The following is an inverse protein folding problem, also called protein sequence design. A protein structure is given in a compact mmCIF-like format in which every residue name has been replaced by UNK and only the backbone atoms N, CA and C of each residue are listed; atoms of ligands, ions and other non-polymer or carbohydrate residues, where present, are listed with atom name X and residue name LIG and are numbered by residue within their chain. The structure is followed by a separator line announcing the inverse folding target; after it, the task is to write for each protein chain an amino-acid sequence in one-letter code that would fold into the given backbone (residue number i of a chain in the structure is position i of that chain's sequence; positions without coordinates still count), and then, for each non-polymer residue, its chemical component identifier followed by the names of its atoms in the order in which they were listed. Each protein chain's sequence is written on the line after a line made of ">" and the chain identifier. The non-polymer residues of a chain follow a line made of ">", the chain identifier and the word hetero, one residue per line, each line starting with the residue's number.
data_IF_009823291693
#
_entry.id   IF_009823291693
#
_cell.length_a   1.000
_cell.length_b   1.000
_cell.length_c   1.000
_cell.angle_alpha   90.00
_cell.angle_beta   90.00
_cell.angle_gamma   90.00
#
_symmetry.space_group_name_H-M   'P 1'
#
loop_
_entity.id
_entity.type
_entity.pdbx_description
1 polymer ?
#
# COMPACT_ATOMS: atom_id res chain seq x y z
N UNK A 1 6.74 -38.75 35.83
CA UNK A 1 7.93 -38.37 34.48
C UNK A 1 7.09 -38.49 33.36
N UNK A 2 6.55 -38.30 32.54
CA UNK A 2 6.60 -36.73 31.80
C UNK A 2 5.76 -36.73 30.96
N UNK A 3 5.26 -35.25 30.75
CA UNK A 3 3.99 -34.58 29.96
C UNK A 3 4.11 -35.41 28.37
N UNK A 4 3.22 -35.40 27.29
CA UNK A 4 2.91 -35.33 26.46
C UNK A 4 1.33 -35.22 26.31
N UNK A 5 1.15 -33.94 26.74
CA UNK A 5 0.01 -33.29 26.34
C UNK A 5 0.07 -32.96 25.28
N UNK A 6 -0.48 -33.80 24.05
CA UNK A 6 -0.14 -33.41 22.40
C UNK A 6 -1.59 -32.43 22.33
N UNK A 7 -1.15 -31.03 22.71
CA UNK A 7 -2.70 -29.94 22.21
C UNK A 7 -1.93 -29.99 20.94
N UNK A 8 -3.11 -30.45 20.22
CA UNK A 8 -3.54 -30.62 19.17
C UNK A 8 -4.55 -29.10 19.13
N UNK A 9 -3.44 -28.07 18.84
CA UNK A 9 -4.35 -26.75 18.76
C UNK A 9 -4.31 -27.01 17.29
N UNK A 10 -5.39 -27.72 16.93
CA UNK A 10 -6.90 -27.37 16.33
C UNK A 10 -7.05 -25.52 16.54
N UNK A 11 -6.55 -25.38 15.22
CA UNK A 11 -6.85 -23.95 14.71
C UNK A 11 -8.02 -24.14 14.48
N UNK A 12 -8.97 -24.07 15.37
CA UNK A 12 -10.63 -23.68 15.03
C UNK A 12 -10.09 -22.50 14.66
N UNK A 13 -9.97 -21.99 13.41
CA UNK A 13 -10.51 -20.70 12.85
C UNK A 13 -12.22 -20.71 13.24
N UNK A 14 -12.01 -19.94 14.83
CA UNK A 14 -13.19 -19.58 15.15
C UNK A 14 -13.78 -18.26 13.76
N UNK A 15 -14.87 -19.24 13.49
CA UNK A 15 -15.86 -18.39 12.20
C UNK A 15 -16.20 -17.24 13.33
N UNK A 16 -16.03 -16.62 14.07
CA UNK A 16 -16.85 -15.72 15.08
C UNK A 16 -17.30 -15.26 13.79
N UNK A 17 -18.79 -15.00 14.23
CA UNK A 17 -20.01 -14.82 13.57
C UNK A 17 -19.74 -12.83 12.66
N UNK A 18 -18.94 -13.19 12.03
CA UNK A 18 -18.65 -11.46 11.32
C UNK A 18 -20.07 -12.26 10.35
N UNK A 19 -21.40 -10.98 11.37
CA UNK A 19 -22.47 -10.64 10.20
C UNK A 19 -21.66 -10.74 8.52
N UNK A 20 -21.72 -11.61 8.00
CA UNK A 20 -21.73 -11.63 6.26
C UNK A 20 -22.79 -10.93 5.88
N UNK A 21 -22.42 -9.81 5.83
CA UNK A 21 -23.25 -8.37 4.99
C UNK A 21 -22.95 -8.85 3.51
N UNK A 22 -24.33 -8.39 3.05
CA UNK A 22 -24.97 -7.79 2.13
C UNK A 22 -23.97 -6.85 1.39
N UNK A 23 -23.12 -7.09 0.71
CA UNK A 23 -22.14 -5.94 -0.73
C UNK A 23 -23.43 -4.60 -0.44
N UNK A 24 -24.84 -4.88 -0.41
CA UNK A 24 -25.85 -3.99 -0.33
C UNK A 24 -25.76 -2.90 0.73
N UNK A 25 -25.79 -3.93 2.03
CA UNK A 25 -26.31 -3.45 3.64
C UNK A 25 -24.97 -2.39 3.68
N UNK A 26 -23.52 -3.15 3.36
CA UNK A 26 -22.46 -2.15 3.18
C UNK A 26 -22.23 -0.98 2.49
N UNK A 27 -23.03 -0.46 1.45
CA UNK A 27 -22.42 -0.13 0.71
C UNK A 27 -23.86 1.44 1.19
N UNK A 28 -24.63 1.15 2.41
CA UNK A 28 -25.58 1.77 2.86
C UNK A 28 -25.15 2.54 4.22
N UNK A 29 -23.62 2.14 4.55
CA UNK A 29 -23.07 2.47 5.50
C UNK A 29 -22.01 2.94 5.54
N UNK A 30 -21.14 2.93 4.25
CA UNK A 30 -20.43 3.22 3.73
C UNK A 30 -20.34 4.59 3.19
N UNK A 31 -20.58 5.86 3.17
CA UNK A 31 -20.96 7.25 2.43
C UNK A 31 -20.56 7.18 1.17
N UNK A 32 -21.48 7.18 -0.11
CA UNK A 32 -20.68 6.92 -1.29
C UNK A 32 -20.86 8.88 -1.67
N UNK A 33 -20.37 9.39 -1.04
CA UNK A 33 -20.56 10.86 -1.58
C UNK A 33 -19.71 11.04 -0.02
N UNK A 34 -18.67 12.40 0.06
CA UNK A 34 -18.26 12.96 0.98
C UNK A 34 -17.96 14.32 0.52
N UNK A 35 -17.61 15.17 1.38
CA UNK A 35 -16.91 16.88 1.60
C UNK A 35 -15.43 16.65 2.29
N UNK A 36 -14.48 16.80 1.62
CA UNK A 36 -13.34 16.62 2.46
C UNK A 36 -11.95 17.71 2.00
N UNK A 37 -11.10 17.77 2.84
CA UNK A 37 -10.02 18.57 2.35
C UNK A 37 -8.82 18.17 0.79
N UNK A 38 -8.97 18.97 -0.06
CA UNK A 38 -8.52 17.96 -1.26
C UNK A 38 -6.86 18.79 -0.74
N UNK A 39 -6.28 17.50 -0.22
CA UNK A 39 -4.48 17.53 -0.28
C UNK A 39 -4.15 16.79 -0.70
N UNK A 40 -2.84 17.36 -2.38
CA UNK A 40 -2.71 16.87 -3.34
C UNK A 40 -1.36 17.74 -2.88
N UNK A 41 0.21 16.55 -2.54
CA UNK A 41 1.72 16.69 -2.41
C UNK A 41 1.15 17.89 -1.27
N UNK A 42 0.71 17.69 -0.17
CA UNK A 42 1.10 18.55 1.25
C UNK A 42 0.25 20.27 0.95
N UNK A 43 -0.21 20.20 -0.06
CA UNK A 43 -1.15 21.21 -0.59
C UNK A 43 -2.63 21.06 -0.18
N UNK A 44 -2.77 22.14 0.50
CA UNK A 44 -4.37 22.40 0.70
C UNK A 44 -5.00 23.04 -0.41
N UNK A 45 -5.60 22.58 -1.38
CA UNK A 45 -6.74 23.43 -2.53
C UNK A 45 -7.87 23.64 -2.04
N UNK A 46 -8.12 23.60 -0.67
CA UNK A 46 -9.83 23.86 0.02
C UNK A 46 -10.40 22.90 0.18
N UNK A 47 -11.93 22.47 0.16
CA UNK A 47 -13.27 21.96 0.06
C UNK A 47 -13.14 20.72 -1.45
N UNK A 48 -12.76 19.81 -1.27
CA UNK A 48 -13.62 19.26 -2.56
C UNK A 48 -14.77 18.02 -2.36
N UNK A 49 -15.30 17.81 -3.19
CA UNK A 49 -16.40 16.96 -3.41
C UNK A 49 -15.65 15.42 -3.75
N UNK A 50 -15.89 14.23 -3.46
CA UNK A 50 -15.42 13.13 -3.59
C UNK A 50 -16.84 11.98 -3.78
N UNK A 51 -16.52 11.05 -4.51
CA UNK A 51 -17.51 9.86 -4.98
C UNK A 51 -16.66 8.43 -4.69
N UNK A 52 -17.40 7.67 -3.75
CA UNK A 52 -16.60 6.27 -3.47
C UNK A 52 -16.38 5.89 -4.53
N UNK A 53 -15.69 5.35 -5.36
CA UNK A 53 -15.15 4.22 -6.40
C UNK A 53 -14.70 3.24 -5.59
N UNK A 54 -14.23 2.86 -4.78
CA UNK A 54 -14.64 0.64 -4.17
C UNK A 54 -14.51 0.70 -2.47
N UNK A 55 -14.22 -0.61 -2.27
CA UNK A 55 -13.56 -0.91 -0.80
C UNK A 55 -14.10 -1.95 -0.40
N UNK A 56 -12.84 -2.42 -0.08
CA UNK A 56 -12.96 -3.96 0.30
C UNK A 56 -13.02 -3.77 1.88
N UNK A 57 -13.39 -5.19 2.76
CA UNK A 57 -13.31 -5.43 4.10
C UNK A 57 -11.78 -5.88 4.28
N UNK A 58 -11.25 -5.34 5.36
CA UNK A 58 -10.06 -5.44 5.80
C UNK A 58 -9.65 -5.72 7.32
N UNK A 59 -8.34 -5.80 7.98
CA UNK A 59 -7.97 -5.68 8.87
C UNK A 59 -7.13 -5.22 9.36
N UNK A 60 -6.70 -4.00 9.49
CA UNK A 60 -5.57 -3.23 9.65
C UNK A 60 -5.30 -2.32 10.77
N UNK A 61 -6.32 -2.45 11.64
CA UNK A 61 -5.91 -1.95 13.45
C UNK A 61 -5.88 -2.77 14.18
N UNK A 62 -6.36 -3.73 13.79
CA UNK A 62 -6.48 -5.41 14.92
C UNK A 62 -7.45 -4.80 16.24
N UNK A 63 -8.41 -4.18 15.47
CA UNK A 63 -9.20 -3.79 16.58
C UNK A 63 -10.83 -4.17 16.92
N UNK A 64 -10.89 -6.01 16.26
CA UNK A 64 -11.93 -6.84 16.49
C UNK A 64 -13.51 -5.93 16.05
N UNK A 65 -13.27 -4.56 15.44
CA UNK A 65 -14.42 -3.87 14.95
C UNK A 65 -14.60 -4.16 13.46
N UNK A 66 -15.68 -4.11 12.85
CA UNK A 66 -15.28 -4.14 11.14
C UNK A 66 -14.72 -3.07 10.48
N UNK A 67 -13.82 -3.20 9.54
CA UNK A 67 -13.16 -2.70 9.02
C UNK A 67 -13.07 -2.34 7.86
N UNK A 68 -13.18 -1.64 7.09
CA UNK A 68 -13.95 -1.29 5.60
C UNK A 68 -12.58 -0.33 4.69
N UNK A 69 -11.63 -0.70 4.03
CA UNK A 69 -10.87 0.49 3.37
C UNK A 69 -11.67 1.18 2.19
N UNK A 70 -11.74 2.24 1.66
CA UNK A 70 -12.59 2.93 0.96
C UNK A 70 -11.80 3.79 0.26
N UNK A 71 -11.69 3.96 -1.18
CA UNK A 71 -11.12 4.50 -2.11
C UNK A 71 -12.26 5.40 -2.55
N UNK A 72 -11.80 6.81 -2.65
CA UNK A 72 -12.38 7.81 -3.24
C UNK A 72 -11.89 8.58 -4.29
N UNK A 73 -12.41 8.89 -5.63
CA UNK A 73 -11.81 10.00 -6.77
C UNK A 73 -12.60 11.14 -6.05
N UNK A 74 -11.73 12.42 -6.60
CA UNK A 74 -12.09 13.48 -6.78
C UNK A 74 -13.24 14.50 -7.42
N UNK A 75 -14.49 14.37 -7.33
CA UNK A 75 -15.42 15.09 -8.48
C UNK A 75 -15.12 16.68 -8.93
N UNK A 76 -14.05 16.72 -10.16
CA UNK A 76 -14.17 18.35 -10.52
C UNK A 76 -14.89 18.40 -11.70
N UNK A 77 -15.76 19.61 -11.97
CA UNK A 77 -16.24 20.39 -12.84
C UNK A 77 -15.26 20.14 -14.31
N UNK A 78 -13.96 19.73 -14.52
CA UNK A 78 -13.52 20.24 -15.06
C UNK A 78 -12.84 19.15 -16.24
N UNK A 79 -12.69 17.66 -15.25
CA UNK A 79 -12.33 16.10 -15.50
C UNK A 79 -13.16 15.48 -16.60
N UNK A 80 -12.62 15.31 -17.55
CA UNK A 80 -13.65 14.43 -18.65
C UNK A 80 -12.60 12.79 -18.61
N UNK A 81 -11.72 12.60 -17.51
CA UNK A 81 -11.23 11.78 -16.58
C UNK A 81 -11.60 11.02 -15.32
N UNK A 82 -12.10 10.04 -15.26
CA UNK A 82 -12.37 9.80 -13.65
C UNK A 82 -11.35 8.82 -13.54
N UNK A 83 -10.18 8.64 -13.27
CA UNK A 83 -9.35 8.23 -13.14
C UNK A 83 -8.03 8.59 -12.41
N UNK A 84 -8.29 9.15 -10.83
CA UNK A 84 -7.39 9.78 -10.10
C UNK A 84 -8.12 9.32 -8.50
N UNK A 85 -7.83 8.00 -7.65
CA UNK A 85 -8.32 8.40 -6.17
C UNK A 85 -7.39 8.89 -5.60
N UNK A 86 -8.05 10.36 -5.13
CA UNK A 86 -7.39 11.35 -4.42
C UNK A 86 -7.62 11.07 -2.99
N UNK A 87 -8.18 10.17 -2.69
CA UNK A 87 -8.57 10.15 -0.79
C UNK A 87 -9.00 8.43 -0.73
N UNK A 88 -8.28 7.83 0.45
CA UNK A 88 -8.16 6.79 1.52
C UNK A 88 -8.55 7.07 2.55
N UNK A 89 -9.96 6.33 3.09
CA UNK A 89 -10.75 6.12 3.94
C UNK A 89 -10.35 4.96 5.18
N UNK A 90 -10.11 4.38 5.97
CA UNK A 90 -10.70 3.74 6.50
C UNK A 90 -11.73 3.91 7.44
N UNK A 91 -12.48 3.16 7.22
CA UNK A 91 -14.05 2.99 8.25
C UNK A 91 -14.16 1.85 9.51
N UNK A 92 -14.22 2.02 10.12
CA UNK A 92 -14.15 0.75 11.60
C UNK A 92 -15.45 1.49 12.08
N UNK A 93 -16.64 0.30 12.29
CA UNK A 93 -17.56 -0.23 12.12
C UNK A 93 -17.71 -0.95 13.90
N UNK A 94 -18.73 -0.56 15.02
CA UNK A 94 -19.33 -1.58 15.85
C UNK A 94 -20.73 -1.16 15.89
N UNK A 95 -21.15 -2.40 15.65
CA UNK A 95 -22.73 -2.70 15.81
C UNK A 95 -23.50 -2.14 14.40
N UNK A 96 -22.52 -1.88 13.27
CA UNK A 96 -23.19 -1.48 12.23
C UNK A 96 -23.11 0.35 11.82
N UNK A 97 -22.60 0.82 12.71
CA UNK A 97 -22.24 2.21 13.10
C UNK A 97 -20.82 2.61 12.85
N UNK A 98 -20.47 3.09 11.93
CA UNK A 98 -19.01 4.30 12.04
C UNK A 98 -18.99 4.86 13.04
N UNK A 99 -17.89 3.96 13.71
CA UNK A 99 -17.13 4.68 15.37
C UNK A 99 -16.27 5.52 14.89
N UNK A 100 -15.65 5.39 13.79
CA UNK A 100 -13.78 6.09 13.73
C UNK A 100 -13.61 6.20 12.54
N UNK A 101 -13.09 7.33 11.88
CA UNK A 101 -12.75 7.19 10.36
C UNK A 101 -11.21 7.53 10.33
N UNK A 102 -10.24 6.85 9.73
CA UNK A 102 -9.13 6.96 9.50
C UNK A 102 -9.02 7.74 8.08
N UNK A 103 -7.68 8.75 8.13
CA UNK A 103 -7.50 9.70 7.11
C UNK A 103 -6.18 8.75 6.72
N UNK A 104 -5.84 7.95 5.47
CA UNK A 104 -4.60 7.96 4.92
C UNK A 104 -4.05 8.55 3.67
N UNK A 105 -2.86 9.39 4.35
CA UNK A 105 -2.59 10.67 3.21
C UNK A 105 -1.73 10.23 2.24
N UNK A 106 -2.20 9.34 1.54
CA UNK A 106 -1.89 8.63 0.53
C UNK A 106 -1.71 9.52 -1.07
N UNK A 107 -1.38 10.46 -1.66
CA UNK A 107 -1.50 11.16 -2.81
C UNK A 107 -0.95 9.90 -4.13
N UNK A 108 -2.30 9.37 -4.59
CA UNK A 108 -2.07 8.92 -5.66
C UNK A 108 -1.65 9.83 -7.00
N UNK A 109 -0.73 9.59 -7.66
CA UNK A 109 -0.23 9.97 -8.79
C UNK A 109 -0.60 10.50 -9.76
N UNK A 110 -1.17 8.90 -10.39
CA UNK A 110 -2.14 8.32 -11.21
C UNK A 110 -2.50 7.03 -11.18
N UNK A 111 -3.61 7.20 -11.62
CA UNK A 111 -4.40 5.74 -12.37
C UNK A 111 -4.53 5.52 -14.72
N UNK A 112 -3.48 5.76 -14.24
CA UNK A 112 -3.38 5.89 -15.78
C UNK A 112 -3.06 4.00 -16.32
N UNK A 113 -4.29 3.68 -17.55
CA UNK A 113 -4.45 2.59 -17.77
C UNK A 113 -2.95 1.71 -17.59
N UNK A 114 -3.48 0.79 -17.13
CA UNK A 114 -2.34 -0.75 -16.76
C UNK A 114 -1.19 -0.64 -17.29
N UNK A 115 -0.45 -0.66 -17.20
CA UNK A 115 1.25 -0.68 -18.14
C UNK A 115 1.65 -2.18 -18.17
N UNK A 116 1.88 -2.45 -19.36
CA UNK A 116 2.88 -3.98 -19.42
C UNK A 116 3.85 -3.73 -18.45
N UNK A 117 4.51 -2.55 -18.00
CA UNK A 117 5.26 -2.20 -17.28
C UNK A 117 4.99 -2.74 -15.30
N UNK A 118 3.88 -1.74 -14.94
CA UNK A 118 3.25 -1.86 -13.96
C UNK A 118 2.20 -3.17 -13.73
N UNK A 119 2.24 -3.74 -14.36
CA UNK A 119 1.91 -5.18 -14.34
C UNK A 119 2.59 -6.43 -14.33
N UNK A 120 4.03 -6.14 -14.83
CA UNK A 120 5.05 -7.27 -14.46
C UNK A 120 5.49 -6.77 -13.16
N UNK A 121 5.65 -5.50 -12.90
CA UNK A 121 6.00 -5.24 -11.46
C UNK A 121 4.85 -6.12 -10.19
N UNK A 122 3.21 -5.71 -10.68
CA UNK A 122 2.32 -6.40 -9.93
C UNK A 122 2.33 -7.42 -9.62
N UNK A 123 2.94 -8.67 -10.90
CA UNK A 123 2.67 -10.04 -10.99
C UNK A 123 4.29 -10.65 -10.22
N UNK A 124 5.58 -9.75 -10.29
CA UNK A 124 6.12 -10.23 -9.44
C UNK A 124 5.95 -10.25 -7.49
N UNK A 125 5.56 -9.17 -7.23
CA UNK A 125 4.57 -8.69 -6.16
C UNK A 125 4.03 -9.76 -5.33
N UNK A 126 3.13 -10.54 -6.83
CA UNK A 126 2.29 -11.72 -5.96
C UNK A 126 2.50 -12.41 -5.79
N UNK A 127 4.01 -12.99 -5.78
CA UNK A 127 4.93 -14.33 -5.47
C UNK A 127 4.34 -14.00 -4.02
N UNK A 128 4.70 -12.40 -3.11
CA UNK A 128 5.09 -12.93 -1.75
C UNK A 128 3.55 -12.13 -1.20
N UNK A 129 2.61 -11.38 -1.88
CA UNK A 129 1.54 -10.81 -1.19
C UNK A 129 0.35 -11.36 -2.11
N UNK A 130 0.70 -12.63 -2.67
CA UNK A 130 -0.91 -13.24 -3.07
C UNK A 130 -1.47 -12.25 -4.32
N UNK A 131 -2.73 -12.39 -4.92
CA UNK A 131 -3.28 -11.96 -5.76
C UNK A 131 -3.67 -10.32 -5.85
N UNK A 132 -3.27 -9.50 -6.89
CA UNK A 132 -3.72 -8.14 -6.72
C UNK A 132 -5.16 -7.87 -6.65
N UNK A 133 -5.26 -7.14 -6.27
CA UNK A 133 -6.86 -6.78 -5.79
C UNK A 133 -7.49 -5.49 -6.56
N UNK A 134 -6.62 -5.00 -7.05
CA UNK A 134 -6.26 -3.49 -8.29
C UNK A 134 -6.07 -2.32 -7.46
N UNK A 135 -5.82 -2.72 -6.57
CA UNK A 135 -5.50 -0.95 -5.09
C UNK A 135 -5.01 -1.48 -4.34
N UNK A 136 -4.35 -2.33 -3.56
CA UNK A 136 -3.43 -2.82 -2.50
C UNK A 136 -3.08 -4.10 -2.02
N UNK A 137 -1.85 -4.00 -1.53
CA UNK A 137 -1.29 -4.93 -0.71
C UNK A 137 -1.75 -4.76 0.68
N UNK A 138 -1.75 -6.05 1.35
CA UNK A 138 -1.48 -5.94 2.87
C UNK A 138 -0.75 -6.85 3.19
N UNK A 139 -0.03 -6.37 4.21
CA UNK A 139 1.15 -7.60 5.01
C UNK A 139 2.01 -7.30 6.05
N UNK A 140 2.11 -8.06 7.05
CA UNK A 140 3.22 -7.86 8.40
C UNK A 140 4.68 -8.01 7.49
N UNK A 141 5.28 -7.48 7.21
CA UNK A 141 6.75 -7.30 6.54
C UNK A 141 7.58 -7.03 7.81
N UNK A 142 6.78 -6.55 8.56
CA UNK A 142 8.36 -6.29 9.76
C UNK A 142 7.91 -7.02 10.96
N UNK A 143 7.07 -7.60 10.99
CA UNK A 143 6.86 -9.10 11.80
C UNK A 143 6.29 -8.22 13.19
N UNK A 144 5.42 -7.70 13.13
CA UNK A 144 4.98 -6.78 14.38
C UNK A 144 3.64 -6.85 15.01
N UNK A 145 2.94 -7.64 14.31
CA UNK A 145 1.72 -8.31 14.26
C UNK A 145 0.61 -7.59 13.93
N UNK A 146 1.05 -6.13 13.17
CA UNK A 146 0.55 -4.92 12.85
C UNK A 146 0.46 -4.81 11.21
N UNK A 147 -0.47 -5.24 10.46
CA UNK A 147 0.01 -5.38 9.07
C UNK A 147 0.24 -4.13 8.32
N UNK A 148 1.30 -3.98 7.59
CA UNK A 148 1.53 -2.81 6.30
C UNK A 148 0.42 -2.91 5.68
N UNK A 149 0.00 -1.70 4.79
CA UNK A 149 -0.61 -1.27 3.62
C UNK A 149 -0.15 -1.08 2.71
N UNK A 150 0.12 -1.33 1.39
CA UNK A 150 0.75 -1.19 0.32
C UNK A 150 -0.17 -0.59 -0.53
N UNK A 151 -0.15 0.74 -0.95
CA UNK A 151 -0.97 1.81 -1.81
C UNK A 151 -0.05 1.86 -2.88
N UNK A 152 -0.44 1.01 -4.47
CA UNK A 152 0.43 1.04 -5.35
C UNK A 152 -0.28 2.16 -6.59
N UNK A 153 0.70 2.90 -6.73
CA UNK A 153 0.03 3.84 -7.84
C UNK A 153 0.55 3.44 -9.40
N UNK A 154 -0.47 3.65 -10.35
CA UNK A 154 -0.91 2.93 -11.61
C UNK A 154 -0.14 4.10 -12.74
N UNK A 155 1.50 4.06 -12.69
CA UNK A 155 1.84 5.26 -13.46
C UNK A 155 2.58 4.91 -15.09
N UNK A 156 2.58 4.32 -15.48
CA UNK A 156 2.46 3.89 -16.88
C UNK A 156 4.43 3.67 -17.07
N UNK A 157 4.75 4.85 -16.22
CA UNK A 157 6.23 5.32 -16.56
C UNK A 157 7.13 3.72 -15.30
N UNK A 158 6.38 3.18 -14.84
CA UNK A 158 6.76 2.09 -13.75
C UNK A 158 6.47 2.35 -12.55
N UNK A 159 6.14 1.44 -11.59
CA UNK A 159 5.71 1.43 -10.54
C UNK A 159 6.44 2.72 -9.26
N UNK A 160 5.14 3.23 -8.36
CA UNK A 160 5.34 3.92 -7.19
C UNK A 160 4.17 3.67 -6.28
N UNK A 161 4.72 3.43 -5.28
CA UNK A 161 4.20 2.94 -3.80
C UNK A 161 4.19 3.35 -2.58
N UNK A 162 3.11 3.55 -1.54
CA UNK A 162 3.40 4.48 -0.55
C UNK A 162 3.23 2.87 0.48
N UNK A 163 4.05 2.86 1.61
CA UNK A 163 3.75 1.64 2.87
C UNK A 163 3.23 2.75 4.01
N UNK A 164 1.86 1.87 4.66
CA UNK A 164 1.27 2.64 5.88
C UNK A 164 0.80 2.12 7.22
N UNK A 165 0.98 2.30 7.84
CA UNK A 165 0.55 1.51 9.19
C UNK A 165 -0.41 2.09 10.14
N UNK A 166 -1.19 1.39 11.18
CA UNK A 166 -1.50 2.03 11.81
C UNK A 166 -0.95 2.16 13.63
N UNK A 167 -0.89 3.58 13.43
CA UNK A 167 0.28 3.47 14.92
C UNK A 167 -1.03 3.26 16.09
N UNK A 168 -1.15 2.45 17.36
CA UNK A 168 -2.44 2.50 17.64
C UNK A 168 -2.35 3.37 18.96
N UNK A 169 -0.61 3.72 19.09
CA UNK A 169 -0.68 4.70 20.27
C UNK A 169 -0.83 6.20 20.09
N UNK A 170 -1.27 6.62 18.40
CA UNK A 170 -1.04 8.28 17.96
C UNK A 170 -2.62 7.61 17.72
N UNK A 171 -3.65 6.88 17.32
CA UNK A 171 -4.36 6.56 16.84
C UNK A 171 -4.63 7.23 15.52
N UNK A 172 -3.88 6.93 14.53
CA UNK A 172 -3.76 7.26 13.21
C UNK A 172 -2.39 6.32 12.48
N UNK A 173 -2.73 6.25 10.92
CA UNK A 173 -2.04 5.85 10.11
C UNK A 173 -0.63 6.55 9.78
N UNK A 174 0.17 6.07 10.17
CA UNK A 174 1.94 6.69 9.59
C UNK A 174 2.44 6.06 8.31
N UNK A 175 3.16 6.73 7.97
CA UNK A 175 3.79 7.01 6.44
C UNK A 175 5.21 6.46 6.97
N UNK A 176 5.10 4.67 6.63
CA UNK A 176 6.47 4.01 6.91
C UNK A 176 7.65 4.31 5.84
N UNK A 177 6.59 4.44 4.62
CA UNK A 177 7.24 4.24 3.30
C UNK A 177 7.11 5.76 2.01
N UNK A 178 7.51 6.31 2.02
CA UNK A 178 6.62 7.66 0.94
C UNK A 178 6.85 7.73 -0.11
N UNK A 179 5.46 7.47 -0.95
CA UNK A 179 5.71 7.19 -2.64
C UNK A 179 6.48 8.37 -3.53
N UNK A 180 6.85 9.73 -2.73
CA UNK A 180 7.71 10.89 -3.52
C UNK A 180 9.43 10.08 -3.29
N UNK A 181 9.74 9.08 -2.33
CA UNK A 181 11.38 8.38 -2.73
C UNK A 181 10.94 7.74 -3.57
N UNK A 182 10.36 7.71 -4.38
CA UNK A 182 10.66 6.37 -5.53
C UNK A 182 9.06 6.51 -6.25
N UNK A 183 10.26 6.53 -7.68
CA UNK A 183 9.16 6.50 -9.18
C UNK A 183 10.20 6.08 -10.08
N UNK A 184 9.20 4.92 -10.62
CA UNK A 184 9.71 4.37 -12.06
C UNK A 184 10.76 2.99 -11.51
N UNK A 185 10.55 2.57 -10.82
CA UNK A 185 11.60 1.37 -10.15
C UNK A 185 11.10 0.15 -10.82
N UNK A 186 12.34 -0.67 -11.18
CA UNK A 186 12.46 -1.81 -11.97
C UNK A 186 12.33 -2.84 -11.62
N UNK A 187 12.19 -3.49 -10.52
CA UNK A 187 11.73 -4.53 -9.71
C UNK A 187 11.80 -4.18 -8.03
N UNK A 188 10.92 -4.97 -7.12
CA UNK A 188 11.23 -4.96 -5.82
C UNK A 188 11.29 -6.41 -5.41
N UNK A 189 11.73 -6.70 -4.26
CA UNK A 189 12.49 -8.27 -3.87
C UNK A 189 12.10 -8.22 -2.33
N UNK A 190 11.61 -9.15 -1.62
CA UNK A 190 11.09 -9.16 -0.61
C UNK A 190 11.70 -9.62 0.59
N UNK A 191 12.45 -9.24 1.49
CA UNK A 191 13.31 -10.88 2.39
C UNK A 191 12.43 -10.48 3.57
N UNK A 192 11.43 -10.94 3.97
CA UNK A 192 11.02 -11.72 5.35
C UNK A 192 11.43 -11.68 6.38
N UNK A 193 12.29 -12.66 6.48
CA UNK A 193 13.54 -13.24 6.94
C UNK A 193 13.94 -11.69 8.26
N UNK A 194 14.36 -10.89 7.34
CA UNK A 194 15.45 -9.99 7.44
C UNK A 194 14.54 -8.52 7.81
N UNK A 195 13.23 -8.83 7.31
CA UNK A 195 12.20 -7.58 7.56
C UNK A 195 12.63 -6.32 6.65
N UNK A 196 12.79 -6.77 5.32
CA UNK A 196 13.29 -5.96 4.28
C UNK A 196 13.09 -6.40 3.33
N UNK A 197 13.09 -4.99 2.10
CA UNK A 197 13.00 -4.97 0.86
C UNK A 197 14.14 -4.39 -0.09
N UNK A 198 14.01 -4.87 -1.12
CA UNK A 198 15.29 -4.58 -2.25
C UNK A 198 14.42 -3.80 -3.19
N UNK A 199 14.59 -2.59 -3.46
CA UNK A 199 14.43 -1.62 -4.86
C UNK A 199 15.55 -1.24 -5.69
N UNK A 200 15.25 -1.60 -6.78
CA UNK A 200 16.17 -1.33 -7.75
C UNK A 200 14.93 0.06 -8.49
N UNK A 201 16.00 1.15 -7.91
CA UNK A 201 15.37 2.06 -7.93
C UNK A 201 16.14 3.09 -9.24
N UNK A 202 15.95 3.79 -10.19
CA UNK A 202 16.28 5.12 -11.40
C UNK A 202 17.03 5.80 -10.11
N UNK A 203 18.41 6.33 -11.55
CA UNK A 203 19.12 7.59 -10.66
C UNK A 203 19.60 8.06 -12.08
N UNK A 204 20.33 9.48 -11.67
CA UNK A 204 21.32 9.69 -12.44
C UNK A 204 23.05 9.52 -11.90
N UNK A 205 23.63 8.93 -12.78
CA UNK A 205 24.72 8.75 -12.76
C UNK A 205 25.42 9.84 -12.40
N UNK A 206 26.83 9.99 -11.93
CA UNK A 206 27.46 11.02 -12.31
C UNK A 206 28.31 10.50 -13.03
N UNK A 207 28.72 11.32 -14.36
CA UNK A 207 29.75 11.18 -14.86
C UNK A 207 29.00 11.16 -16.69
N UNK A 208 30.26 11.17 -17.86
CA UNK A 208 29.49 10.66 -18.89
C UNK A 208 29.31 9.56 -19.28
N UNK A 209 27.85 9.29 -18.56
CA UNK A 209 26.85 8.26 -19.21
C UNK A 209 25.85 8.56 -20.45
N UNK A 210 25.75 7.52 -21.38
CA UNK A 210 24.82 8.08 -22.53
C UNK A 210 23.40 8.55 -21.51
N UNK A 211 23.23 9.97 -22.12
CA UNK A 211 21.77 10.54 -21.34
C UNK A 211 20.45 9.30 -21.38
N UNK A 212 20.43 8.43 -22.64
CA UNK A 212 19.49 7.65 -22.78
C UNK A 212 19.15 6.36 -22.60
N UNK A 213 20.38 6.29 -20.85
CA UNK A 213 19.97 5.17 -20.65
C UNK A 213 20.00 5.16 -19.39
N UNK A 214 18.74 4.51 -18.61
CA UNK A 214 18.40 4.75 -17.62
C UNK A 214 18.79 3.74 -16.90
N UNK A 215 19.78 4.07 -15.36
CA UNK A 215 20.71 3.36 -14.72
C UNK A 215 20.07 3.16 -13.55
N UNK A 216 20.03 2.20 -12.80
CA UNK A 216 19.50 1.23 -11.90
C UNK A 216 20.32 1.41 -10.67
N UNK A 217 20.14 1.66 -9.23
CA UNK A 217 20.85 1.57 -7.82
C UNK A 217 19.82 0.11 -7.03
N UNK A 218 21.12 -0.59 -6.78
CA UNK A 218 20.41 -1.68 -6.17
C UNK A 218 20.23 -1.18 -4.45
N UNK A 219 18.61 -1.05 -4.04
CA UNK A 219 18.90 0.14 -2.31
C UNK A 219 18.02 -1.05 -1.73
N UNK A 220 18.89 -1.97 -0.30
CA UNK A 220 18.32 -1.86 0.49
C UNK A 220 16.89 -1.40 1.34
N UNK A 221 16.29 -1.27 1.98
CA UNK A 221 15.36 -0.87 3.20
C UNK A 221 15.40 -1.92 4.03
N UNK A 222 15.76 -1.65 5.23
CA UNK A 222 15.65 -2.46 6.70
C UNK A 222 14.65 -1.48 7.53
N UNK A 223 13.75 -2.53 8.39
CA UNK A 223 13.19 -2.21 10.11
C UNK A 223 14.51 -1.64 10.63
N UNK A 224 13.94 -0.13 11.02
CA UNK A 224 14.58 -0.03 12.48
C UNK A 224 13.41 0.13 13.16
N UNK A 225 13.50 -0.75 14.75
CA UNK A 225 12.54 -1.06 15.37
C UNK A 225 12.72 0.10 16.34
N UNK A 226 14.02 0.76 16.21
CA UNK A 226 13.94 2.46 17.49
C UNK A 226 13.33 3.32 16.11
N UNK A 227 13.14 3.37 15.42
CA UNK A 227 12.75 4.76 14.28
C UNK A 227 11.12 4.37 13.96
N UNK A 228 10.68 3.20 13.97
CA UNK A 228 9.47 2.45 13.55
C UNK A 228 9.35 3.01 12.39
N UNK A 229 10.42 2.65 11.41
CA UNK A 229 10.39 2.48 9.74
C UNK A 229 11.74 2.06 9.15
N UNK A 230 11.13 2.00 7.84
CA UNK A 230 12.32 1.11 6.87
C UNK A 230 13.43 2.29 6.33
N UNK A 231 14.70 2.23 6.91
CA UNK A 231 15.86 2.83 6.22
C UNK A 231 16.42 2.09 5.42
N UNK A 232 16.83 2.75 4.34
CA UNK A 232 17.52 2.96 3.14
C UNK A 232 18.71 2.89 3.04
N UNK A 233 19.27 2.28 2.34
CA UNK A 233 20.97 1.68 2.33
C UNK A 233 21.14 1.12 0.38
N UNK A 234 22.11 2.27 -0.04
CA UNK A 234 22.04 2.31 -1.36
C UNK A 234 23.52 0.54 -1.19
N UNK A 235 23.11 -0.67 -1.97
CA UNK A 235 24.42 -1.31 -1.70
C UNK A 235 25.07 -1.03 -3.25
N UNK A 236 24.81 -1.09 -4.28
CA UNK A 236 25.40 -0.63 -5.13
C UNK A 236 24.85 0.07 -6.61
N UNK A 237 25.60 0.50 -7.78
CA UNK A 237 25.00 1.27 -8.54
C UNK A 237 25.56 0.56 -9.98
N UNK A 238 25.46 1.24 -11.32
CA UNK A 238 25.59 0.78 -12.32
C UNK A 238 24.95 -0.24 -13.26
N UNK A 239 23.47 -0.31 -12.46
CA UNK A 239 22.81 -1.29 -12.79
C UNK A 239 22.31 -0.79 -14.59
N UNK A 240 22.11 -2.12 -15.70
CA UNK A 240 21.33 -1.78 -17.00
C UNK A 240 19.91 -2.16 -16.12
N UNK A 241 19.03 -2.08 -16.94
CA UNK A 241 17.44 -2.89 -16.91
C UNK A 241 17.52 -4.17 -17.02
N UNK A 242 18.44 -4.79 -18.38
CA UNK A 242 18.64 -5.74 -18.43
C UNK A 242 19.51 -6.91 -17.55
N UNK A 243 20.23 -5.90 -16.61
CA UNK A 243 21.36 -6.69 -15.29
C UNK A 243 19.89 -7.02 -14.22
N UNK A 244 19.07 -5.99 -13.96
CA UNK A 244 18.20 -5.91 -13.39
C UNK A 244 17.19 -7.11 -13.57
N UNK A 245 16.65 -7.23 -14.95
CA UNK A 245 16.13 -8.61 -15.28
C UNK A 245 16.74 -10.10 -14.93
N UNK A 246 18.16 -10.12 -15.03
CA UNK A 246 18.38 -11.34 -15.22
C UNK A 246 18.80 -11.64 -13.17
N UNK A 247 18.72 -10.68 -12.26
CA UNK A 247 18.55 -10.65 -11.02
C UNK A 247 17.05 -12.25 -10.63
N UNK A 248 17.49 -12.78 -9.71
CA UNK A 248 16.41 -14.39 -9.56
C UNK A 248 15.74 -14.35 -10.61
N UNK A 249 15.88 -14.80 -12.13
CA UNK A 249 15.83 -15.67 -13.05
C UNK A 249 16.55 -17.15 -12.85
#
# INVERSE_FOLDING_TARGET
>A
MKNKILLNIIVLVLIANTGIYSKEQVKQIIPERIYDDNISYGINYGKAYFQLRKFFKVNLTNSGDDEYIAFYYECTKRCYEPNLYNLVRLYRLNKNKINKIYKIDHVCLLDYNESDIDMKLIKELEKYFGAWNGYFYVYDLNGNGVPELFLYDLGGIGGSFGIYEFNKEKDKFEILFDPSQLSNYAKMLIDKEKKAFIIYEPYEPKGNYPAHVLQYAEVEYKWDDKKKRYERKKLRDGLTYEDVEKINK
#
